data_IF_968546055015
#
_entry.id   IF_968546055015
#
_cell.length_a   1.000
_cell.length_b   1.000
_cell.length_c   1.000
_cell.angle_alpha   90.00
_cell.angle_beta   90.00
_cell.angle_gamma   90.00
#
_symmetry.space_group_name_H-M   'P 1'
#
loop_
_entity.id
_entity.type
_entity.pdbx_description
1 polymer ?
#
# COMPACT_ATOMS: atom_id res chain seq x y z
N UNK A 1 -12.21 -7.46 54.31
CA UNK A 1 -12.08 -8.73 53.64
C UNK A 1 -11.99 -8.28 52.34
N UNK A 2 -10.35 -8.67 51.49
CA UNK A 2 -10.44 -8.75 50.16
C UNK A 2 -10.93 -9.11 49.16
N UNK A 3 -11.95 -8.51 48.67
CA UNK A 3 -12.73 -9.52 47.69
C UNK A 3 -11.63 -9.56 46.26
N UNK A 4 -10.96 -11.16 46.73
CA UNK A 4 -10.43 -11.27 45.72
C UNK A 4 -10.93 -11.76 44.36
N UNK A 5 -11.01 -11.25 43.14
CA UNK A 5 -11.63 -12.18 42.27
C UNK A 5 -11.74 -13.51 41.74
N UNK A 6 -12.62 -13.98 42.07
CA UNK A 6 -12.55 -15.91 41.61
C UNK A 6 -12.22 -15.76 40.09
N UNK A 7 -12.24 -15.05 39.11
CA UNK A 7 -11.87 -15.22 37.72
C UNK A 7 -10.91 -14.25 37.33
N UNK A 8 -10.51 -14.80 37.06
CA UNK A 8 -9.06 -13.56 35.72
C UNK A 8 -9.41 -13.50 34.40
N UNK A 9 -9.34 -12.37 33.53
CA UNK A 9 -10.08 -12.36 31.98
C UNK A 9 -8.46 -11.68 32.19
N UNK A 10 -8.05 -12.62 30.72
CA UNK A 10 -6.33 -12.05 30.13
C UNK A 10 -7.38 -11.64 28.74
N UNK A 11 -6.55 -10.54 28.42
CA UNK A 11 -6.33 -10.13 27.02
C UNK A 11 -5.23 -10.90 26.27
N UNK A 12 -5.18 -11.15 24.77
CA UNK A 12 -4.47 -11.92 24.63
C UNK A 12 -4.27 -11.77 22.63
N UNK A 13 -2.85 -10.63 22.60
CA UNK A 13 -2.39 -10.36 20.98
C UNK A 13 -1.60 -11.48 20.79
N UNK A 14 -2.26 -12.32 19.36
CA UNK A 14 -1.55 -13.05 18.57
C UNK A 14 -0.63 -12.59 17.73
N UNK A 15 0.17 -12.38 17.42
CA UNK A 15 1.15 -11.75 16.18
C UNK A 15 1.74 -12.76 15.27
N UNK A 16 1.43 -12.79 14.06
CA UNK A 16 1.50 -13.75 12.70
C UNK A 16 2.80 -12.82 11.93
N UNK A 17 4.04 -13.24 11.72
CA UNK A 17 4.66 -12.25 10.78
C UNK A 17 4.56 -13.29 9.93
N UNK A 18 3.77 -13.25 8.36
CA UNK A 18 3.73 -13.78 7.04
C UNK A 18 4.98 -13.68 6.85
N UNK A 19 6.11 -12.98 7.09
CA UNK A 19 7.26 -12.35 6.30
C UNK A 19 7.90 -13.11 7.18
N UNK A 20 7.93 -13.89 8.08
CA UNK A 20 9.06 -14.34 8.35
C UNK A 20 9.18 -16.17 8.16
N UNK A 21 7.50 -16.13 8.27
CA UNK A 21 6.39 -17.24 8.15
C UNK A 21 5.49 -17.28 7.07
N UNK A 22 5.33 -17.51 5.95
CA UNK A 22 4.55 -17.42 5.06
C UNK A 22 3.35 -18.70 5.59
N UNK A 23 3.53 -19.67 6.21
CA UNK A 23 2.67 -20.34 7.01
C UNK A 23 1.85 -20.13 7.97
N UNK A 24 2.20 -18.81 8.43
CA UNK A 24 1.27 -18.17 9.61
C UNK A 24 1.39 -19.81 11.29
N UNK A 25 2.64 -20.48 10.87
CA UNK A 25 2.66 -21.53 12.31
C UNK A 25 3.32 -20.89 13.44
N UNK A 26 4.42 -19.93 13.06
CA UNK A 26 4.45 -19.30 14.28
C UNK A 26 4.10 -18.31 14.40
N UNK A 27 3.82 -18.40 15.92
CA UNK A 27 3.03 -16.68 16.37
C UNK A 27 3.77 -16.34 17.98
N UNK A 28 4.03 -15.34 17.84
CA UNK A 28 4.23 -14.63 19.11
C UNK A 28 2.87 -14.59 19.77
N UNK A 29 2.89 -14.91 21.34
CA UNK A 29 1.56 -14.44 22.52
C UNK A 29 2.06 -13.12 23.00
N UNK A 30 1.66 -12.72 22.96
CA UNK A 30 1.74 -11.62 24.13
C UNK A 30 0.35 -11.50 25.19
N UNK A 31 0.39 -11.43 26.53
CA UNK A 31 -0.84 -10.84 27.44
C UNK A 31 -0.68 -9.73 27.88
N UNK A 32 -1.52 -9.06 27.38
CA UNK A 32 -1.87 -7.50 27.24
C UNK A 32 -2.09 -6.48 28.58
N UNK A 33 -3.23 -7.51 29.24
CA UNK A 33 -3.62 -7.05 30.57
C UNK A 33 -4.24 -8.19 30.96
N UNK A 34 -4.66 -8.13 32.42
CA UNK A 34 -5.55 -9.14 33.11
C UNK A 34 -6.53 -8.24 33.90
N UNK A 35 -7.90 -8.56 33.46
CA UNK A 35 -8.92 -7.81 34.39
C UNK A 35 -9.57 -9.00 35.34
N UNK A 36 -10.31 -8.36 36.33
CA UNK A 36 -11.05 -8.89 37.47
C UNK A 36 -12.19 -9.34 36.67
N UNK A 37 -12.47 -8.64 36.23
CA UNK A 37 -14.66 -8.67 35.31
C UNK A 37 -14.48 -8.51 33.99
N UNK A 38 -15.49 -9.38 33.35
CA UNK A 38 -15.93 -9.27 31.74
C UNK A 38 -16.25 -8.00 31.10
N UNK A 39 -16.76 -7.56 31.78
CA UNK A 39 -16.76 -5.49 31.63
C UNK A 39 -15.70 -5.00 31.46
N UNK A 40 -14.80 -4.75 32.54
CA UNK A 40 -13.59 -4.59 32.60
C UNK A 40 -12.84 -4.66 30.99
N UNK A 41 -12.15 -6.29 31.22
CA UNK A 41 -11.98 -6.96 29.93
C UNK A 41 -12.50 -6.22 28.57
N UNK A 42 -13.75 -6.42 28.50
CA UNK A 42 -14.36 -5.92 26.89
C UNK A 42 -14.13 -4.56 26.58
N UNK A 43 -14.17 -3.52 27.35
CA UNK A 43 -13.81 -2.33 27.55
C UNK A 43 -12.39 -2.31 26.94
N UNK A 44 -11.89 -3.04 27.43
CA UNK A 44 -10.16 -2.86 27.41
C UNK A 44 -9.95 -3.43 26.02
N UNK A 45 -10.51 -4.70 26.08
CA UNK A 45 -10.16 -4.99 24.36
C UNK A 45 -10.91 -4.49 23.09
N UNK A 46 -11.16 -3.49 23.09
CA UNK A 46 -12.06 -2.79 22.33
C UNK A 46 -10.94 -1.37 22.39
N UNK A 47 -10.75 -0.93 23.30
CA UNK A 47 -9.08 0.36 23.09
C UNK A 47 -8.05 -0.41 23.03
N UNK A 48 -7.90 -0.57 21.87
CA UNK A 48 -6.46 -1.21 20.62
C UNK A 48 -5.72 0.05 21.31
N UNK A 49 -4.78 -1.13 21.86
CA UNK A 49 -3.81 -0.18 22.70
C UNK A 49 -2.64 0.64 21.60
N UNK A 50 -2.53 0.07 20.16
CA UNK A 50 -1.49 0.70 19.61
C UNK A 50 -2.74 0.65 17.80
N UNK A 51 -3.46 1.02 18.11
CA UNK A 51 -4.47 1.78 17.03
C UNK A 51 -4.90 3.05 16.96
N UNK A 52 -5.02 3.62 18.19
CA UNK A 52 -4.58 4.87 18.32
C UNK A 52 -3.52 5.34 18.53
N UNK A 53 -2.90 5.40 17.20
CA UNK A 53 -2.28 6.95 17.01
C UNK A 53 -3.41 7.89 16.68
N UNK A 54 -3.81 9.01 17.36
CA UNK A 54 -3.80 9.94 16.73
C UNK A 54 -3.13 10.13 15.96
N UNK A 55 -2.91 9.86 14.50
CA UNK A 55 -1.95 10.47 13.39
C UNK A 55 -1.54 12.16 14.22
N UNK A 56 -0.31 11.98 14.75
CA UNK A 56 0.11 13.52 15.15
C UNK A 56 0.02 14.54 14.06
N UNK A 57 -0.84 14.69 13.26
CA UNK A 57 -0.99 14.90 12.45
C UNK A 57 -2.39 15.14 11.70
N UNK A 58 -3.80 15.14 13.13
CA UNK A 58 -4.82 15.73 12.20
C UNK A 58 -4.63 16.74 12.81
N UNK A 59 -6.00 17.54 11.67
CA UNK A 59 -5.63 18.57 11.39
C UNK A 59 -6.66 19.78 12.44
N UNK A 60 -5.97 20.59 13.20
CA UNK A 60 -6.56 21.24 13.88
C UNK A 60 -8.15 22.12 13.07
N UNK A 61 -8.73 22.89 14.02
CA UNK A 61 -10.35 23.48 13.83
C UNK A 61 -9.39 24.30 12.26
N UNK A 62 -8.48 25.46 12.44
CA UNK A 62 -7.86 26.33 11.42
C UNK A 62 -7.46 25.58 10.45
N UNK A 63 -6.62 24.41 10.72
CA UNK A 63 -5.93 23.52 9.31
C UNK A 63 -7.31 23.44 8.57
N UNK A 64 -8.07 22.78 9.54
CA UNK A 64 -9.40 21.93 8.24
C UNK A 64 -9.98 23.48 7.61
N UNK A 65 -10.22 24.14 8.20
CA UNK A 65 -10.88 25.62 7.07
C UNK A 65 -9.98 25.76 6.55
N UNK A 66 -8.53 25.73 6.30
CA UNK A 66 -7.84 25.94 5.69
C UNK A 66 -7.74 25.32 4.13
N UNK A 67 -8.06 23.91 4.52
CA UNK A 67 -7.64 22.44 4.00
C UNK A 67 -9.63 22.83 2.73
N UNK A 68 -10.56 23.17 3.49
CA UNK A 68 -11.88 22.93 2.61
C UNK A 68 -12.29 24.48 2.66
N UNK A 69 -11.37 25.57 2.36
CA UNK A 69 -11.08 26.59 1.49
C UNK A 69 -11.13 26.51 0.08
N UNK A 70 -9.73 25.87 -0.22
CA UNK A 70 -9.04 24.75 -0.94
C UNK A 70 -10.09 23.94 -1.58
N UNK A 71 -10.34 22.68 -1.40
CA UNK A 71 -10.60 21.72 -1.41
C UNK A 71 -12.58 22.05 -0.69
N UNK A 72 -13.47 22.60 -1.74
CA UNK A 72 -14.74 23.20 -1.32
C UNK A 72 -15.43 21.46 -2.04
N UNK A 73 -16.14 21.11 -0.99
CA UNK A 73 -17.22 19.96 -1.56
C UNK A 73 -16.54 18.49 -0.62
N UNK A 74 -15.30 18.51 -0.02
CA UNK A 74 -14.83 17.44 0.27
C UNK A 74 -15.08 17.15 1.58
N UNK A 75 -14.68 15.86 2.27
CA UNK A 75 -14.88 16.47 3.38
C UNK A 75 -13.66 15.05 4.34
N UNK A 76 -13.42 15.49 5.76
CA UNK A 76 -12.34 14.39 6.05
C UNK A 76 -13.27 12.60 5.50
N UNK A 77 -11.88 11.46 5.53
CA UNK A 77 -12.54 10.42 5.15
C UNK A 77 -12.87 9.58 6.24
N UNK A 78 -13.92 8.72 6.63
CA UNK A 78 -14.24 8.30 7.57
C UNK A 78 -12.71 7.07 6.95
N UNK A 79 -11.76 6.94 8.06
CA UNK A 79 -10.81 6.45 7.63
C UNK A 79 -11.09 4.53 7.81
N UNK A 80 -10.82 3.94 6.95
CA UNK A 80 -11.01 2.16 6.85
C UNK A 80 -9.46 2.25 6.98
N UNK A 81 -9.42 1.24 7.81
CA UNK A 81 -8.31 0.73 8.68
C UNK A 81 -7.50 0.53 7.83
N UNK A 82 -7.09 0.18 6.62
CA UNK A 82 -5.93 -0.42 5.61
C UNK A 82 -5.17 0.52 5.18
N UNK A 83 -4.80 1.35 5.44
CA UNK A 83 -3.47 2.47 4.93
C UNK A 83 -2.39 1.93 5.92
N UNK A 84 -2.16 0.90 5.52
CA UNK A 84 -0.36 0.52 6.72
C UNK A 84 0.67 1.43 5.87
N UNK A 85 0.50 2.32 4.90
CA UNK A 85 1.67 3.06 4.52
C UNK A 85 2.11 3.91 5.43
N UNK A 86 3.36 4.35 5.59
CA UNK A 86 4.29 5.46 6.07
C UNK A 86 3.82 6.70 6.14
N UNK A 87 3.23 7.29 4.57
CA UNK A 87 2.80 8.64 4.31
C UNK A 87 1.67 8.87 5.40
N UNK A 88 0.81 8.34 5.78
CA UNK A 88 -0.52 8.06 6.44
C UNK A 88 -0.12 9.28 8.00
N UNK A 89 1.08 8.60 8.32
CA UNK A 89 1.57 9.30 9.37
C UNK A 89 1.98 10.80 9.04
N UNK A 90 1.85 11.36 8.30
CA UNK A 90 2.42 12.84 7.77
C UNK A 90 1.19 13.55 6.90
N UNK A 91 -0.31 12.61 7.14
CA UNK A 91 -1.22 13.01 6.04
C UNK A 91 -2.57 12.64 6.29
N UNK A 92 -3.56 13.68 5.74
CA UNK A 92 -5.16 13.45 6.04
C UNK A 92 -5.93 12.61 4.70
N UNK A 93 -6.31 12.30 4.46
CA UNK A 93 -7.11 11.79 4.07
C UNK A 93 -8.67 12.44 3.46
N UNK A 94 -8.93 13.26 2.31
CA UNK A 94 -10.12 14.01 2.53
C UNK A 94 -11.04 13.26 1.12
N UNK A 95 -12.17 13.18 1.16
CA UNK A 95 -13.13 12.70 0.32
C UNK A 95 -14.32 13.45 -0.19
N UNK A 96 -14.60 13.03 -1.35
CA UNK A 96 -15.57 13.56 -2.14
C UNK A 96 -16.79 12.33 -2.36
N UNK A 97 -17.86 12.60 -2.95
CA UNK A 97 -18.74 11.70 -3.52
C UNK A 97 -18.30 10.76 -4.81
N UNK A 98 -17.04 11.08 -5.51
CA UNK A 98 -16.40 10.80 -6.65
C UNK A 98 -15.01 10.23 -6.71
N UNK A 99 -13.98 11.07 -5.62
CA UNK A 99 -12.84 10.89 -5.12
C UNK A 99 -12.26 11.64 -4.12
N UNK A 100 -11.31 10.26 -3.78
CA UNK A 100 -10.59 10.34 -2.40
C UNK A 100 -9.01 10.71 -3.07
N UNK A 101 -8.42 12.04 -2.03
CA UNK A 101 -7.62 12.44 -1.91
C UNK A 101 -6.24 12.15 -0.62
N UNK A 102 -4.99 12.34 -0.60
CA UNK A 102 -4.06 12.45 0.16
C UNK A 102 -3.82 13.73 0.26
N UNK A 103 -3.92 14.72 1.61
CA UNK A 103 -3.11 16.09 1.68
C UNK A 103 -2.03 16.06 3.07
N UNK A 104 -1.02 16.29 1.91
CA UNK A 104 0.32 16.50 3.13
C UNK A 104 -0.14 17.99 4.11
N UNK A 105 -0.10 17.70 5.43
CA UNK A 105 -0.28 18.13 6.11
C UNK A 105 1.05 19.04 6.63
N UNK A 106 1.99 18.75 6.72
CA UNK A 106 3.32 19.46 6.64
C UNK A 106 3.49 20.95 5.59
N UNK A 107 2.66 20.60 4.17
CA UNK A 107 2.42 21.84 4.10
C UNK A 107 1.33 22.63 4.58
N UNK A 108 0.21 22.18 4.83
CA UNK A 108 -0.59 22.84 5.68
C UNK A 108 -0.12 23.72 6.90
N UNK A 109 0.66 23.14 7.99
CA UNK A 109 1.83 23.60 8.93
C UNK A 109 1.80 24.64 8.72
N UNK A 110 3.24 24.39 7.73
CA UNK A 110 4.11 25.37 7.01
C UNK A 110 3.32 26.97 6.16
N UNK A 111 2.38 26.59 6.16
CA UNK A 111 1.54 28.05 5.61
C UNK A 111 1.77 28.01 3.94
N UNK A 112 1.82 26.48 3.05
CA UNK A 112 2.40 27.03 2.11
C UNK A 112 1.50 27.82 0.98
N UNK A 113 1.55 28.57 -0.09
CA UNK A 113 0.76 28.92 -0.91
C UNK A 113 -0.17 27.82 -1.77
N UNK A 114 0.17 26.73 -2.39
CA UNK A 114 -0.20 25.98 -3.04
C UNK A 114 -0.22 24.53 -1.95
N UNK A 115 -1.13 24.22 -1.23
CA UNK A 115 -1.33 22.71 -0.78
C UNK A 115 -1.45 21.48 -1.46
N UNK A 116 -0.67 20.66 -1.16
CA UNK A 116 -0.13 19.48 -2.11
C UNK A 116 -0.88 18.38 -1.75
N UNK A 117 -1.99 17.80 -3.05
CA UNK A 117 -2.61 16.72 -2.80
C UNK A 117 -2.42 15.72 -3.86
N UNK A 118 -2.39 14.85 -3.19
CA UNK A 118 -2.66 13.60 -4.09
C UNK A 118 -3.48 12.34 -4.67
N UNK A 119 -4.14 11.52 -5.30
CA UNK A 119 -4.69 10.77 -5.06
C UNK A 119 -4.39 9.60 -4.56
N UNK A 120 -5.86 9.50 -3.45
CA UNK A 120 -5.48 7.75 -2.08
C UNK A 120 -5.05 6.61 -2.83
N UNK A 121 -5.71 6.47 -3.94
CA UNK A 121 -5.21 5.26 -4.76
C UNK A 121 -3.83 5.18 -5.35
N UNK A 122 -2.46 5.48 -4.62
CA UNK A 122 -1.32 5.16 -5.11
C UNK A 122 -0.28 6.37 -3.75
N UNK A 123 0.15 5.85 -2.96
CA UNK A 123 1.36 6.20 -1.83
C UNK A 123 2.59 6.82 -2.67
N UNK A 124 2.88 6.48 -3.99
CA UNK A 124 4.11 7.10 -4.50
C UNK A 124 4.31 8.29 -4.64
N UNK A 125 2.95 9.17 -4.92
CA UNK A 125 3.28 10.23 -5.59
C UNK A 125 3.49 11.01 -3.88
N UNK A 126 2.99 10.78 -2.61
CA UNK A 126 2.82 11.21 -1.20
C UNK A 126 4.06 10.73 -1.20
N UNK A 127 4.81 9.76 -1.58
CA UNK A 127 6.25 9.22 -0.74
C UNK A 127 7.30 10.41 -1.53
N UNK A 128 7.30 10.52 -2.54
CA UNK A 128 8.22 11.58 -3.17
C UNK A 128 7.68 13.15 -2.93
N UNK A 129 6.66 13.24 -2.72
CA UNK A 129 6.39 15.03 -2.28
C UNK A 129 7.13 15.14 -0.86
N UNK A 130 6.96 14.03 0.04
CA UNK A 130 7.42 14.66 1.65
C UNK A 130 8.75 14.09 1.52
N UNK A 131 9.64 13.22 0.53
CA UNK A 131 11.00 13.22 0.63
C UNK A 131 11.50 14.93 -0.25
N UNK A 132 10.72 15.35 -1.44
CA UNK A 132 11.28 16.45 -2.23
C UNK A 132 11.07 17.50 -1.36
N UNK A 133 10.10 17.94 -0.99
CA UNK A 133 9.85 19.18 -0.42
C UNK A 133 9.61 19.23 1.46
N UNK A 134 10.01 17.69 1.68
CA UNK A 134 9.92 18.06 3.69
C UNK A 134 11.47 17.34 4.23
N UNK A 135 12.06 16.71 2.98
CA UNK A 135 13.11 15.63 3.35
C UNK A 135 12.78 14.29 4.38
N UNK A 136 11.44 14.25 4.36
CA UNK A 136 10.86 12.75 5.22
C UNK A 136 10.85 11.89 4.46
N UNK A 137 11.34 10.88 5.25
CA UNK A 137 12.12 9.66 4.75
C UNK A 137 11.04 8.23 5.38
N UNK A 138 11.14 7.05 4.76
CA UNK A 138 10.36 6.13 5.58
C UNK A 138 11.54 5.73 6.59
N UNK A 139 10.75 5.60 7.89
CA UNK A 139 11.65 5.36 9.15
C UNK A 139 11.60 3.93 9.22
N UNK A 140 11.08 3.03 8.48
CA UNK A 140 11.86 1.85 8.34
C UNK A 140 13.06 1.45 7.79
N UNK A 141 13.68 2.09 7.04
CA UNK A 141 14.55 2.17 6.14
C UNK A 141 14.90 0.95 5.45
N UNK A 142 13.87 0.46 5.18
CA UNK A 142 13.62 -1.01 4.22
C UNK A 142 13.49 -0.65 2.42
N UNK A 143 13.28 0.80 2.46
CA UNK A 143 13.41 1.35 1.03
C UNK A 143 14.64 2.05 0.91
N UNK A 144 14.71 2.04 -0.32
CA UNK A 144 15.89 3.12 -0.83
C UNK A 144 15.34 4.27 -1.10
N UNK A 145 16.14 5.92 -1.33
CA UNK A 145 15.42 6.86 -1.51
C UNK A 145 15.05 7.32 -2.42
N UNK A 146 13.63 8.05 -2.83
CA UNK A 146 12.99 7.96 -3.31
C UNK A 146 13.66 9.40 -4.43
N UNK A 147 14.72 9.07 -5.13
CA UNK A 147 15.64 9.77 -6.13
C UNK A 147 17.11 9.46 -6.02
N UNK A 148 17.66 8.83 -6.75
CA UNK A 148 17.68 9.61 -8.31
C UNK A 148 18.35 8.01 -9.12
N UNK A 149 17.61 8.14 -10.77
CA UNK A 149 17.72 7.07 -11.36
C UNK A 149 19.07 5.57 -11.20
N UNK A 150 18.41 4.74 -10.90
CA UNK A 150 19.02 3.42 -12.19
C UNK A 150 18.35 2.37 -12.34
N UNK A 151 17.36 2.22 -12.49
CA UNK A 151 16.28 1.56 -12.91
C UNK A 151 15.77 1.88 -14.35
N UNK A 152 16.47 1.20 -15.54
CA UNK A 152 15.88 1.71 -16.63
C UNK A 152 13.89 1.26 -16.67
N UNK A 153 13.13 1.79 -17.10
CA UNK A 153 11.88 1.30 -17.28
C UNK A 153 12.19 -0.45 -17.09
N UNK A 154 11.85 -1.64 -16.89
CA UNK A 154 11.37 -2.36 -17.39
C UNK A 154 10.68 -2.50 -18.28
N UNK A 155 11.16 -2.15 -19.09
CA UNK A 155 10.58 -2.00 -21.00
C UNK A 155 10.66 -3.59 -21.13
N UNK A 156 9.49 -4.75 -20.58
CA UNK A 156 8.99 -5.40 -21.13
C UNK A 156 9.67 -5.65 -22.56
N UNK A 157 10.27 -6.71 -22.96
CA UNK A 157 10.43 -6.46 -24.45
C UNK A 157 9.37 -6.73 -25.39
N UNK A 158 9.05 -6.02 -26.17
CA UNK A 158 8.18 -6.21 -27.17
C UNK A 158 8.18 -7.86 -28.04
N UNK A 159 7.27 -8.44 -28.07
CA UNK A 159 7.34 -9.79 -29.46
C UNK A 159 8.51 -9.05 -30.32
N UNK A 160 7.97 -7.45 -31.08
CA UNK A 160 9.07 -7.14 -31.48
C UNK A 160 10.31 -6.78 -31.68
N UNK A 161 10.88 -6.66 -29.83
CA UNK A 161 12.16 -6.49 -29.67
C UNK A 161 12.76 -8.18 -29.43
N UNK A 162 12.07 -8.86 -28.92
CA UNK A 162 12.26 -9.83 -28.65
C UNK A 162 12.88 -10.25 -30.31
N UNK A 163 12.63 -10.72 -31.51
CA UNK A 163 12.06 -11.35 -32.78
C UNK A 163 13.17 -10.22 -33.21
N UNK A 164 13.91 -9.24 -32.89
CA UNK A 164 14.88 -7.95 -33.52
C UNK A 164 14.31 -7.60 -34.57
N UNK A 165 13.21 -6.89 -34.83
CA UNK A 165 12.58 -6.60 -35.89
C UNK A 165 12.41 -4.79 -35.72
N UNK A 166 13.10 -4.79 -36.79
CA UNK A 166 13.53 -3.11 -37.33
C UNK A 166 12.00 -2.12 -37.48
N UNK A 167 11.78 -1.59 -36.31
CA UNK A 167 10.55 -0.71 -36.73
C UNK A 167 10.92 0.39 -37.87
N UNK A 168 11.86 0.57 -37.94
CA UNK A 168 12.25 1.57 -39.04
C UNK A 168 12.29 0.85 -40.41
N UNK A 169 11.97 0.11 -40.68
CA UNK A 169 11.58 -0.79 -42.16
C UNK A 169 10.49 -1.23 -42.00
N UNK A 170 9.69 -0.44 -43.08
CA UNK A 170 8.00 -0.52 -43.63
C UNK A 170 7.69 -2.35 -43.74
N UNK A 171 8.54 -2.80 -43.89
CA UNK A 171 8.02 -4.58 -43.99
C UNK A 171 8.32 -5.29 -42.90
N UNK A 172 9.29 -4.83 -42.06
CA UNK A 172 9.64 -5.80 -40.42
C UNK A 172 8.72 -4.90 -39.99
N UNK A 173 8.28 -3.41 -39.79
CA UNK A 173 6.79 -2.85 -38.81
C UNK A 173 5.50 -3.89 -39.21
N UNK A 174 5.51 -4.32 -40.36
CA UNK A 174 4.14 -4.89 -40.90
C UNK A 174 4.41 -5.91 -40.49
N UNK A 175 5.12 -6.43 -40.08
CA UNK A 175 5.50 -7.87 -39.61
C UNK A 175 5.42 -7.88 -37.87
N UNK A 176 5.51 -6.57 -37.22
CA UNK A 176 5.35 -6.46 -36.20
C UNK A 176 4.40 -6.31 -35.88
N UNK A 177 3.51 -5.54 -36.77
CA UNK A 177 2.06 -4.98 -36.61
C UNK A 177 1.26 -6.39 -36.26
N UNK A 178 1.70 -6.98 -36.83
CA UNK A 178 0.80 -8.17 -37.56
C UNK A 178 0.45 -9.25 -35.95
N UNK A 179 2.18 -9.56 -35.46
CA UNK A 179 2.23 -10.64 -34.63
C UNK A 179 1.48 -9.65 -33.37
N UNK A 180 1.44 -8.71 -33.22
CA UNK A 180 0.69 -7.64 -31.96
C UNK A 180 -0.76 -8.00 -32.33
N UNK A 181 -0.97 -7.97 -33.27
CA UNK A 181 -2.64 -7.94 -33.66
C UNK A 181 -2.68 -9.23 -33.47
N UNK A 182 -2.25 -10.46 -33.54
CA UNK A 182 -2.63 -11.66 -33.83
C UNK A 182 -2.57 -12.18 -31.98
N UNK A 183 -1.22 -11.85 -31.57
CA UNK A 183 -1.62 -12.53 -30.14
C UNK A 183 -2.38 -12.27 -29.46
N UNK A 184 -3.26 -13.52 -29.00
CA UNK A 184 -3.95 -13.23 -28.00
C UNK A 184 -3.35 -13.91 -26.47
N UNK A 185 -3.98 -13.39 -25.68
CA UNK A 185 -2.83 -13.70 -24.01
C UNK A 185 -3.91 -14.24 -23.66
N UNK A 186 -5.22 -14.75 -23.87
CA UNK A 186 -5.87 -16.18 -23.41
C UNK A 186 -5.87 -17.13 -23.83
N UNK A 187 -5.22 -16.95 -25.28
CA UNK A 187 -4.91 -18.29 -26.08
C UNK A 187 -3.87 -19.09 -25.43
N UNK A 188 -2.97 -17.98 -26.02
CA UNK A 188 -1.78 -18.30 -25.28
C UNK A 188 -1.46 -18.93 -23.53
N UNK A 189 -2.04 -18.19 -22.84
CA UNK A 189 -2.25 -18.95 -21.34
C UNK A 189 -2.87 -19.83 -21.17
N UNK A 190 -3.75 -20.46 -21.76
CA UNK A 190 -4.38 -21.29 -21.87
C UNK A 190 -3.36 -22.47 -23.09
N UNK A 191 -2.59 -22.49 -23.43
CA UNK A 191 -1.75 -23.42 -24.45
C UNK A 191 -0.32 -23.62 -23.45
N UNK A 192 -0.02 -22.33 -22.81
CA UNK A 192 1.12 -23.01 -21.70
C UNK A 192 0.53 -23.77 -20.46
N UNK A 193 -0.73 -23.19 -20.17
CA UNK A 193 -1.08 -24.03 -18.90
C UNK A 193 -1.45 -25.42 -19.52
N UNK A 194 -2.38 -26.27 -20.71
CA UNK A 194 -2.08 -27.50 -21.09
C UNK A 194 -0.80 -28.04 -21.14
N UNK A 195 0.20 -26.99 -21.88
CA UNK A 195 1.31 -27.86 -21.97
C UNK A 195 2.13 -28.34 -20.89
N UNK A 196 2.19 -27.78 -19.56
CA UNK A 196 2.82 -27.38 -18.35
C UNK A 196 1.79 -29.12 -17.73
N UNK A 197 0.42 -29.21 -17.45
CA UNK A 197 -0.50 -30.07 -17.86
C UNK A 197 -0.42 -31.36 -18.21
N UNK A 198 -0.03 -31.50 -19.58
CA UNK A 198 -0.03 -32.44 -20.44
C UNK A 198 1.82 -32.97 -20.03
N UNK A 199 2.74 -32.09 -20.07
CA UNK A 199 4.02 -32.95 -19.86
C UNK A 199 4.50 -32.88 -18.14
N UNK A 200 3.61 -32.60 -17.52
CA UNK A 200 3.67 -32.95 -15.89
C UNK A 200 4.48 -32.31 -15.16
N UNK A 201 4.83 -31.10 -16.28
CA UNK A 201 6.13 -30.06 -15.32
C UNK A 201 5.54 -29.25 -14.32
N UNK A 202 6.49 -29.10 -13.17
CA UNK A 202 6.29 -28.02 -12.11
C UNK A 202 5.94 -26.68 -13.05
N UNK A 203 5.51 -25.80 -12.31
CA UNK A 203 4.77 -24.63 -12.54
C UNK A 203 5.90 -23.58 -12.24
N UNK A 204 7.16 -23.84 -11.76
CA UNK A 204 8.03 -23.11 -11.41
C UNK A 204 8.91 -22.13 -12.78
N UNK A 205 9.39 -23.25 -13.74
CA UNK A 205 9.47 -22.46 -15.23
C UNK A 205 8.54 -21.49 -15.55
N UNK A 206 7.20 -21.16 -15.25
CA UNK A 206 6.58 -19.87 -15.75
C UNK A 206 6.35 -18.69 -14.79
N UNK A 207 6.67 -19.00 -13.44
CA UNK A 207 7.39 -17.98 -12.49
C UNK A 207 8.54 -17.23 -12.52
N UNK A 208 9.52 -17.77 -13.85
CA UNK A 208 11.07 -17.29 -13.84
C UNK A 208 10.66 -15.89 -14.48
N UNK A 209 11.94 -14.86 -14.05
CA UNK A 209 11.61 -13.47 -14.52
C UNK A 209 12.02 -12.78 -15.87
N UNK A 210 12.08 -14.35 -16.54
CA UNK A 210 12.34 -13.77 -18.02
C UNK A 210 11.26 -14.72 -19.21
N UNK A 211 9.94 -15.50 -18.35
CA UNK A 211 8.79 -15.48 -19.41
C UNK A 211 7.67 -14.48 -19.04
#
# INVERSE_FOLDING_TARGET
MSNSPELLYHIILTVIDYHLEPSGAKRSIYIFGTHATREDAKDSSFKDPEVRQPSAWAPTSDEERRIFRVWKGFTLAERSKDTLSWVWNYGVEIQSKTSRRWICMPCVRQKTPTLQSCESKGTQNAELHLWKAHGYWDPSGRRSTPSEKKGGKRVLASISDFMNLKRSDPKEQVLANRLIKRFDRGEFQKLIVNWIVESQQSFKPVEHPRL
#
